data_IF_893472411051
#
_entry.id   IF_893472411051
#
_cell.length_a   1.000
_cell.length_b   1.000
_cell.length_c   1.000
_cell.angle_alpha   90.00
_cell.angle_beta   90.00
_cell.angle_gamma   90.00
#
_symmetry.space_group_name_H-M   'P 1'
#
loop_
_entity.id
_entity.type
_entity.pdbx_description
1 polymer ?
#
# COMPACT_ATOMS: atom_id res chain seq x y z
N UNK A 1 -13.99 -6.21 -15.80
CA UNK A 1 -13.27 -6.22 -14.78
C UNK A 1 -13.59 -6.82 -13.33
N UNK A 2 -13.00 -7.41 -13.05
CA UNK A 2 -12.86 -7.94 -11.57
C UNK A 2 -12.46 -7.45 -9.96
N UNK A 3 -13.20 -7.35 -9.30
CA UNK A 3 -13.00 -7.02 -7.55
C UNK A 3 -12.69 -7.97 -6.96
N UNK A 4 -11.73 -8.18 -6.33
CA UNK A 4 -11.64 -8.96 -5.27
C UNK A 4 -12.06 -8.43 -3.53
N UNK A 5 -12.54 -7.19 -3.78
CA UNK A 5 -12.85 -6.59 -2.50
C UNK A 5 -11.38 -6.53 -1.25
N UNK A 6 -10.30 -6.26 -1.64
CA UNK A 6 -8.84 -6.48 -0.83
C UNK A 6 -8.49 -8.10 -0.18
N UNK A 7 -9.20 -9.01 -0.96
CA UNK A 7 -8.64 -10.46 -0.31
C UNK A 7 -7.85 -11.15 -1.68
N UNK A 8 -7.33 -11.48 -0.95
CA UNK A 8 -5.83 -12.14 -2.15
C UNK A 8 -6.69 -14.02 -2.20
N UNK A 9 -7.16 -14.24 -1.76
CA UNK A 9 -7.85 -15.63 -2.52
C UNK A 9 -9.26 -15.16 -3.04
N UNK A 10 -10.00 -14.46 -3.09
CA UNK A 10 -10.72 -13.72 -4.03
C UNK A 10 -10.05 -13.38 -4.79
N UNK A 11 -8.54 -12.61 -5.22
CA UNK A 11 -8.25 -12.22 -6.24
C UNK A 11 -7.65 -13.48 -6.96
N UNK A 12 -7.30 -14.41 -6.77
CA UNK A 12 -6.64 -15.65 -7.19
C UNK A 12 -7.64 -16.31 -8.15
N UNK A 13 -9.31 -16.91 -7.23
CA UNK A 13 -9.74 -17.18 -8.07
C UNK A 13 -10.80 -16.93 -8.97
N UNK A 14 -10.93 -14.88 -9.06
CA UNK A 14 -11.07 -14.49 -9.83
C UNK A 14 -9.83 -14.21 -11.07
N UNK A 15 -8.57 -14.56 -10.97
CA UNK A 15 -7.53 -14.76 -11.88
C UNK A 15 -8.07 -15.87 -12.78
N UNK A 16 -7.75 -17.03 -11.93
CA UNK A 16 -8.41 -18.15 -12.42
C UNK A 16 -9.69 -18.05 -13.70
N UNK A 17 -10.38 -17.89 -12.82
CA UNK A 17 -11.86 -17.32 -13.60
C UNK A 17 -11.44 -16.85 -15.39
N UNK A 18 -10.81 -15.25 -15.08
CA UNK A 18 -10.47 -14.71 -16.12
C UNK A 18 -9.47 -15.58 -17.51
N UNK A 19 -8.96 -16.51 -16.89
CA UNK A 19 -7.89 -17.15 -17.69
C UNK A 19 -8.87 -18.06 -18.26
N UNK A 20 -10.15 -18.96 -17.19
CA UNK A 20 -11.16 -19.95 -17.86
C UNK A 20 -11.80 -19.38 -19.14
N UNK A 21 -12.57 -17.83 -18.52
CA UNK A 21 -13.16 -17.16 -19.43
C UNK A 21 -12.08 -16.66 -20.82
N UNK A 22 -11.51 -17.18 -21.55
CA UNK A 22 -10.33 -16.23 -22.40
C UNK A 22 -9.79 -15.22 -21.95
N UNK A 23 -9.50 -14.73 -21.01
CA UNK A 23 -9.19 -13.37 -21.30
C UNK A 23 -7.69 -13.52 -22.09
N UNK A 24 -8.03 -12.59 -22.76
CA UNK A 24 -6.94 -12.35 -23.88
C UNK A 24 -5.69 -11.18 -23.71
N UNK A 25 -5.68 -10.80 -22.39
CA UNK A 25 -4.83 -9.83 -21.72
C UNK A 25 -4.97 -9.69 -20.36
N UNK A 26 -4.27 -9.30 -19.44
CA UNK A 26 -4.48 -9.03 -18.10
C UNK A 26 -3.73 -7.73 -17.66
N UNK A 27 -4.28 -7.00 -16.27
CA UNK A 27 -3.90 -6.49 -15.62
C UNK A 27 -3.88 -6.87 -14.27
N UNK A 28 -3.11 -6.69 -13.16
CA UNK A 28 -3.30 -7.26 -12.13
C UNK A 28 -2.27 -6.29 -11.19
N UNK A 29 -2.88 -5.87 -10.04
CA UNK A 29 -2.01 -5.54 -8.72
C UNK A 29 -2.27 -6.20 -8.02
N UNK A 30 -1.15 -6.82 -7.88
CA UNK A 30 -1.52 -7.92 -6.93
C UNK A 30 -1.42 -7.72 -5.33
N UNK A 31 -2.33 -8.35 -4.82
CA UNK A 31 -2.80 -8.19 -3.29
C UNK A 31 -1.86 -9.32 -1.96
N UNK A 32 -1.56 -10.34 -2.73
CA UNK A 32 -0.25 -11.38 -2.55
C UNK A 32 0.81 -12.10 -3.68
N UNK A 33 1.93 -12.33 -3.58
CA UNK A 33 2.53 -12.51 -4.53
C UNK A 33 2.71 -14.45 -4.44
N UNK A 34 2.82 -15.21 -3.52
CA UNK A 34 2.84 -16.14 -3.10
C UNK A 34 1.84 -17.48 -3.63
N UNK A 35 0.64 -16.66 -3.28
CA UNK A 35 -0.55 -17.66 -3.53
C UNK A 35 -1.15 -17.30 -5.17
N UNK A 36 -1.05 -16.80 -5.70
CA UNK A 36 -1.19 -16.34 -6.93
C UNK A 36 0.09 -16.90 -8.14
N UNK A 37 1.06 -17.15 -7.96
CA UNK A 37 2.41 -17.26 -8.26
C UNK A 37 2.47 -18.60 -9.33
N UNK A 38 1.52 -19.81 -9.01
CA UNK A 38 1.41 -20.75 -10.03
C UNK A 38 0.27 -20.30 -10.90
N UNK A 39 -0.83 -19.46 -10.86
CA UNK A 39 -1.15 -19.06 -11.71
C UNK A 39 -0.68 -18.19 -12.61
N UNK A 40 0.06 -17.25 -12.25
CA UNK A 40 1.19 -16.63 -13.05
C UNK A 40 2.47 -17.29 -14.29
N UNK A 41 2.65 -18.75 -13.58
CA UNK A 41 3.43 -18.96 -14.58
C UNK A 41 2.59 -19.83 -15.59
N UNK A 42 0.97 -20.21 -15.36
CA UNK A 42 0.23 -20.87 -16.30
C UNK A 42 0.13 -19.35 -17.67
N UNK A 43 0.08 -18.16 -17.43
CA UNK A 43 -0.23 -17.18 -17.84
C UNK A 43 0.61 -16.98 -18.83
N UNK A 44 1.63 -17.37 -18.56
CA UNK A 44 3.54 -17.12 -19.24
C UNK A 44 3.10 -18.13 -20.20
N UNK A 45 2.85 -19.30 -19.35
CA UNK A 45 3.48 -20.29 -20.66
C UNK A 45 1.82 -20.58 -21.97
N UNK A 46 0.90 -19.94 -21.16
CA UNK A 46 -0.03 -19.68 -21.85
C UNK A 46 -0.16 -18.33 -23.16
N UNK A 47 0.96 -17.70 -22.76
CA UNK A 47 1.49 -16.48 -23.88
C UNK A 47 -0.02 -15.49 -23.66
N UNK A 48 -0.39 -15.64 -22.22
CA UNK A 48 -1.35 -14.30 -22.43
C UNK A 48 -0.93 -12.59 -21.97
N UNK A 49 -0.78 -11.64 -22.45
CA UNK A 49 -0.17 -10.95 -22.49
C UNK A 49 -0.75 -10.04 -20.75
N UNK A 50 0.47 -9.61 -19.81
CA UNK A 50 -0.15 -9.37 -18.81
C UNK A 50 0.88 -8.10 -18.41
N UNK A 51 -0.14 -6.88 -17.53
CA UNK A 51 0.32 -5.89 -17.22
C UNK A 51 0.87 -5.98 -15.94
N UNK A 52 1.84 -5.55 -14.93
CA UNK A 52 1.56 -5.30 -13.92
C UNK A 52 1.40 -4.40 -13.21
N UNK A 53 0.82 -3.66 -11.87
CA UNK A 53 1.41 -2.13 -11.18
C UNK A 53 1.26 -2.94 -10.20
N UNK A 54 1.96 -1.69 -9.79
CA UNK A 54 2.22 -1.71 -7.83
C UNK A 54 3.58 -2.30 -7.65
N UNK A 55 3.87 -3.68 -8.00
CA UNK A 55 4.43 -4.76 -7.80
C UNK A 55 5.12 -5.25 -8.66
N UNK A 56 6.63 -5.89 -8.70
CA UNK A 56 7.55 -6.09 -9.25
C UNK A 56 7.05 -7.80 -9.75
N UNK A 57 6.72 -7.95 -10.37
CA UNK A 57 6.10 -9.25 -11.47
C UNK A 57 6.83 -9.88 -12.30
N UNK A 58 8.40 -9.36 -12.38
CA UNK A 58 9.35 -9.23 -13.57
C UNK A 58 9.68 -11.13 -14.08
N UNK A 59 9.57 -11.68 -12.92
CA UNK A 59 9.58 -13.47 -13.14
C UNK A 59 8.82 -14.07 -14.35
N UNK A 60 7.40 -13.44 -14.12
CA UNK A 60 6.65 -13.67 -14.92
C UNK A 60 6.60 -13.54 -16.23
N UNK A 61 7.27 -12.46 -16.66
CA UNK A 61 7.09 -11.74 -18.53
C UNK A 61 6.33 -10.30 -18.00
N UNK A 62 5.95 -10.14 -19.28
CA UNK A 62 4.87 -8.64 -18.93
C UNK A 62 5.81 -7.71 -19.14
N UNK A 63 4.95 -6.51 -19.03
CA UNK A 63 5.15 -5.17 -18.71
C UNK A 63 4.72 -4.43 -17.67
N UNK A 64 5.70 -4.05 -16.84
CA UNK A 64 5.87 -3.90 -15.32
C UNK A 64 5.62 -1.81 -15.32
N UNK A 65 4.39 -1.77 -14.77
CA UNK A 65 4.18 -0.34 -14.84
C UNK A 65 4.18 -0.02 -13.11
N UNK A 66 5.58 0.12 -12.52
CA UNK A 66 5.92 0.25 -11.25
C UNK A 66 6.71 1.71 -11.09
N UNK A 67 6.81 2.14 -9.79
CA UNK A 67 6.86 3.49 -9.69
C UNK A 67 7.99 3.29 -8.08
N UNK A 68 9.11 3.93 -8.25
CA UNK A 68 9.85 3.66 -6.87
C UNK A 68 9.15 3.99 -5.77
N UNK A 69 8.72 2.88 -4.88
CA UNK A 69 7.52 3.09 -3.60
C UNK A 69 8.34 4.09 -2.64
N UNK A 70 9.70 3.78 -2.74
CA UNK A 70 9.83 4.41 -1.07
C UNK A 70 9.55 6.24 -1.73
N UNK A 71 10.50 6.67 -2.77
CA UNK A 71 10.30 7.87 -3.27
C UNK A 71 9.02 7.99 -3.22
N UNK A 72 7.93 7.16 -3.89
CA UNK A 72 6.45 7.31 -3.88
C UNK A 72 5.99 7.92 -2.23
N UNK A 73 6.30 7.50 -0.97
CA UNK A 73 6.14 7.86 0.01
C UNK A 73 6.89 9.04 0.79
N UNK A 74 7.90 8.88 0.26
CA UNK A 74 9.19 10.27 0.74
C UNK A 74 8.62 11.74 0.21
N UNK A 75 7.75 11.80 -1.44
CA UNK A 75 7.43 13.08 -1.18
C UNK A 75 6.24 13.54 -0.34
N UNK A 76 5.26 13.05 0.16
CA UNK A 76 3.98 12.96 0.52
C UNK A 76 4.85 13.29 2.11
N UNK A 77 5.60 12.62 2.28
CA UNK A 77 6.31 12.45 3.78
C UNK A 77 7.01 13.85 4.31
N UNK A 78 7.59 14.77 2.88
CA UNK A 78 8.14 16.16 3.30
C UNK A 78 7.43 16.54 3.25
N UNK A 79 6.81 16.83 2.49
CA UNK A 79 5.37 17.91 2.66
C UNK A 79 4.60 17.85 4.24
N UNK A 80 4.20 16.82 4.73
CA UNK A 80 3.91 16.67 5.77
C UNK A 80 5.24 16.90 7.19
N UNK A 81 6.11 16.38 6.85
CA UNK A 81 7.21 17.19 7.53
C UNK A 81 7.51 18.60 7.62
N UNK A 82 7.55 19.18 6.17
CA UNK A 82 7.24 20.82 6.57
C UNK A 82 6.37 21.50 7.22
N UNK A 83 4.98 21.04 6.82
CA UNK A 83 3.74 21.20 7.95
C UNK A 83 3.60 21.33 9.72
N UNK A 84 4.70 19.91 9.67
CA UNK A 84 5.18 19.68 11.32
C UNK A 84 5.74 21.27 11.43
N UNK A 85 7.21 21.19 10.94
CA UNK A 85 7.91 22.37 11.00
C UNK A 85 7.11 23.12 11.41
N UNK A 86 6.41 23.85 10.15
CA UNK A 86 5.54 24.81 10.49
C UNK A 86 4.63 25.38 11.10
N UNK A 87 3.39 24.39 11.65
CA UNK A 87 2.42 24.75 12.04
C UNK A 87 2.28 24.11 13.74
N UNK A 88 3.42 22.81 13.72
CA UNK A 88 3.47 22.40 15.15
C UNK A 88 4.78 22.27 15.78
N UNK A 89 5.37 23.13 14.97
CA UNK A 89 6.65 23.74 16.25
C UNK A 89 7.88 22.74 15.61
N UNK A 90 7.72 21.82 15.08
CA UNK A 90 8.56 20.65 15.02
C UNK A 90 8.52 19.40 15.38
N UNK A 91 7.30 19.34 16.21
CA UNK A 91 6.96 18.06 16.99
C UNK A 91 5.23 17.47 16.38
N UNK A 92 5.12 16.21 16.22
CA UNK A 92 4.04 15.47 16.37
C UNK A 92 4.04 13.98 16.65
N UNK A 93 2.58 13.91 17.00
CA UNK A 93 2.61 11.98 17.43
C UNK A 93 1.45 11.69 16.16
N UNK A 94 2.64 11.03 15.10
CA UNK A 94 2.49 10.45 14.09
C UNK A 94 1.81 9.01 13.81
N UNK A 95 0.54 8.38 13.80
CA UNK A 95 0.06 7.28 13.40
C UNK A 95 0.57 6.92 11.78
N UNK A 96 0.87 6.36 11.79
CA UNK A 96 1.11 5.54 10.07
C UNK A 96 0.05 4.23 9.41
N UNK A 97 -0.50 4.67 8.72
CA UNK A 97 -1.47 3.49 8.28
C UNK A 97 -0.81 2.71 6.72
N UNK A 98 -0.58 1.43 7.08
CA UNK A 98 0.17 1.13 5.77
C UNK A 98 -0.40 -0.36 5.58
N UNK A 99 0.02 -0.96 4.75
CA UNK A 99 -0.07 -2.95 4.50
C UNK A 99 1.84 -3.47 4.23
N UNK A 100 2.34 -3.40 5.49
CA UNK A 100 3.56 -3.98 5.42
C UNK A 100 3.87 -5.53 4.77
N UNK A 101 2.55 -6.22 4.81
CA UNK A 101 2.83 -7.71 3.95
C UNK A 101 3.19 -7.70 2.29
N UNK A 102 3.02 -6.48 1.96
CA UNK A 102 3.40 -6.47 0.52
C UNK A 102 5.00 -5.34 0.45
N UNK A 103 5.71 -6.11 0.71
CA UNK A 103 7.58 -5.28 0.22
C UNK A 103 7.37 -3.53 0.01
N UNK A 104 6.70 -3.45 -1.42
CA UNK A 104 6.51 -2.53 -2.19
C UNK A 104 5.84 -1.16 -0.78
N UNK A 105 4.48 -2.46 -0.54
CA UNK A 105 3.76 -0.74 0.38
C UNK A 105 4.68 -0.79 1.29
N UNK A 106 5.53 -1.73 1.97
CA UNK A 106 6.41 -1.23 3.18
C UNK A 106 7.40 -0.22 2.89
N UNK A 107 8.06 -0.46 2.15
CA UNK A 107 9.04 0.63 1.51
C UNK A 107 8.17 2.22 0.91
N UNK A 108 7.08 2.21 0.48
CA UNK A 108 6.56 3.64 0.62
C UNK A 108 6.14 3.68 1.86
N UNK A 109 6.02 3.05 2.69
CA UNK A 109 5.48 3.44 4.38
C UNK A 109 6.34 3.99 4.86
N UNK A 110 7.98 3.35 4.91
CA UNK A 110 9.52 3.50 5.04
C UNK A 110 9.86 5.04 4.67
N UNK A 111 9.53 5.31 3.32
CA UNK A 111 9.73 6.77 2.59
C UNK A 111 9.09 7.54 3.23
N UNK A 112 7.52 7.42 3.72
CA UNK A 112 7.17 8.54 4.35
C UNK A 112 7.30 8.57 5.64
N UNK A 113 7.72 7.98 6.23
CA UNK A 113 8.82 8.05 7.76
C UNK A 113 10.03 8.79 7.46
N UNK A 114 10.73 8.43 6.95
CA UNK A 114 11.97 9.36 6.28
C UNK A 114 11.53 10.64 5.93
N UNK A 115 10.73 10.51 5.20
CA UNK A 115 10.46 12.07 4.58
C UNK A 115 9.64 12.82 5.28
N UNK A 116 8.92 12.85 6.16
CA UNK A 116 8.63 13.36 7.35
C UNK A 116 10.15 14.00 8.52
N UNK A 117 10.64 12.88 8.73
CA UNK A 117 11.67 13.29 9.66
C UNK A 117 12.71 13.61 9.14
N UNK A 118 13.13 14.24 7.70
CA UNK A 118 14.18 14.92 7.28
C UNK A 118 13.46 16.71 7.51
N UNK A 119 12.26 16.53 7.47
CA UNK A 119 11.57 18.30 8.12
C UNK A 119 11.03 18.60 9.71
N UNK A 120 10.72 17.14 10.29
CA UNK A 120 10.25 16.99 11.49
C UNK A 120 10.91 16.18 12.36
N UNK A 121 12.44 16.67 12.73
CA UNK A 121 13.31 15.20 13.32
C UNK A 121 12.94 14.68 14.87
N UNK A 122 12.03 15.63 15.23
CA UNK A 122 11.07 15.40 16.30
C UNK A 122 9.86 15.15 16.72
N UNK A 123 9.23 14.44 15.48
CA UNK A 123 7.89 14.03 15.24
C UNK A 123 8.40 12.26 15.84
N UNK A 124 7.17 11.80 16.75
CA UNK A 124 7.36 10.77 17.26
C UNK A 124 6.18 9.96 16.15
N UNK A 125 6.64 8.81 16.12
CA UNK A 125 5.60 7.44 15.40
C UNK A 125 5.15 6.90 16.65
N UNK A 126 3.57 7.41 17.05
CA UNK A 126 3.42 6.64 18.18
C UNK A 126 3.28 5.20 17.85
N UNK A 127 2.11 4.88 16.24
CA UNK A 127 1.66 3.85 15.91
C UNK A 127 2.11 3.42 14.27
N UNK A 128 2.28 2.35 13.98
CA UNK A 128 2.41 1.79 12.52
C UNK A 128 1.42 0.30 12.33
N UNK A 129 0.01 0.81 11.67
CA UNK A 129 -0.89 -0.06 11.88
C UNK A 129 -1.78 -0.57 10.38
N UNK A 130 -2.10 -1.40 10.12
CA UNK A 130 -3.16 -1.69 8.67
C UNK A 130 -4.10 -0.51 8.66
N UNK A 131 -4.05 -0.39 7.15
CA UNK A 131 -4.97 0.70 6.68
C UNK A 131 -4.88 0.78 5.20
N UNK A 132 -4.33 0.36 4.62
CA UNK A 132 -4.67 0.06 3.16
C UNK A 132 -6.71 0.08 2.92
N UNK A 133 -7.16 -0.40 3.19
CA UNK A 133 -8.76 -0.45 3.21
C UNK A 133 -9.45 0.96 4.04
N UNK A 134 -10.73 1.56 3.21
CA UNK A 134 -11.50 2.14 4.57
C UNK A 134 -11.80 1.64 6.08
N UNK A 135 -11.93 0.25 6.14
CA UNK A 135 -12.46 -0.40 7.18
C UNK A 135 -11.26 -0.43 8.33
N UNK A 136 -10.27 -1.01 7.23
CA UNK A 136 -8.98 -1.36 8.17
C UNK A 136 -8.51 -0.22 8.82
N UNK A 137 -8.71 1.43 8.30
CA UNK A 137 -8.37 2.46 8.65
C UNK A 137 -9.07 2.87 9.80
N UNK A 138 -10.46 2.47 9.75
CA UNK A 138 -11.09 3.32 10.73
C UNK A 138 -11.24 2.31 11.51
N UNK A 139 -11.24 1.21 11.98
CA UNK A 139 -10.87 -0.09 12.98
C UNK A 139 -9.56 0.22 13.66
N UNK A 140 -8.20 0.46 12.47
CA UNK A 140 -6.91 1.10 13.32
C UNK A 140 -7.40 1.95 14.16
N UNK A 141 -8.02 3.35 13.79
CA UNK A 141 -8.09 4.21 14.41
C UNK A 141 -8.88 4.14 14.84
N UNK A 142 -9.84 3.77 15.50
CA UNK A 142 -10.60 3.90 16.47
C UNK A 142 -10.03 2.55 17.87
N UNK A 143 -9.51 1.55 17.37
CA UNK A 143 -8.91 0.74 19.00
C UNK A 143 -7.81 1.73 19.87
N UNK A 144 -6.95 2.90 17.99
CA UNK A 144 -6.20 3.43 18.72
C UNK A 144 -6.77 4.99 19.99
N UNK A 145 -7.91 5.21 19.01
CA UNK A 145 -8.11 6.05 20.20
C UNK A 145 -9.27 5.53 21.59
N UNK A 146 -9.37 4.36 21.60
CA UNK A 146 -9.85 3.49 22.70
C UNK A 146 -8.88 3.05 23.74
N UNK A 147 -7.55 3.09 23.06
CA UNK A 147 -6.34 2.36 23.81
C UNK A 147 -5.97 3.76 24.42
N UNK A 148 -6.13 5.58 24.28
CA UNK A 148 -5.49 6.90 24.61
C UNK A 148 -4.96 7.28 24.12
N UNK A 149 -4.68 6.44 23.30
CA UNK A 149 -3.04 6.82 21.74
C UNK A 149 -3.22 8.30 21.56
N UNK A 150 -2.67 8.89 21.99
CA UNK A 150 -3.10 10.54 21.51
C UNK A 150 -1.69 10.47 20.15
N UNK A 151 -2.46 11.05 19.32
CA UNK A 151 -2.05 11.75 18.04
C UNK A 151 -2.64 12.79 17.60
N UNK A 152 -1.85 13.85 16.32
CA UNK A 152 -2.07 14.42 16.41
C UNK A 152 -1.88 14.50 14.31
N UNK A 153 -1.47 13.48 13.96
CA UNK A 153 -0.95 13.65 12.58
C UNK A 153 -1.44 12.10 11.79
N UNK A 154 -1.62 11.83 10.66
CA UNK A 154 -1.73 10.72 10.10
C UNK A 154 -1.21 10.48 8.84
N UNK A 155 -0.16 9.94 8.40
CA UNK A 155 0.27 9.27 7.24
C UNK A 155 -0.15 7.82 6.91
N UNK A 156 -0.64 8.20 5.70
CA UNK A 156 -1.82 7.00 5.08
C UNK A 156 -0.23 6.71 3.56
N UNK A 157 -0.79 5.17 3.25
CA UNK A 157 -0.15 4.78 1.95
C UNK A 157 -0.51 5.35 1.00
N UNK A 158 -2.20 5.25 0.90
CA UNK A 158 -2.80 5.52 0.21
C UNK A 158 -4.38 6.34 0.67
N UNK A 159 -5.16 7.16 -0.65
CA UNK A 159 -6.40 7.65 -0.36
C UNK A 159 -7.44 7.33 0.73
N UNK A 160 -7.69 5.46 0.13
CA UNK A 160 -8.76 4.61 0.65
C UNK A 160 -8.44 4.36 2.57
N UNK A 161 -7.44 4.51 2.81
CA UNK A 161 -6.62 4.79 4.06
C UNK A 161 -6.98 6.05 4.97
N UNK A 162 -6.90 6.91 4.59
CA UNK A 162 -6.63 8.41 4.21
C UNK A 162 -8.92 8.84 4.56
N UNK A 163 -9.05 8.12 3.83
CA UNK A 163 -10.96 8.43 3.51
C UNK A 163 -11.56 7.68 5.33
N UNK A 164 -10.77 6.33 5.55
CA UNK A 164 -11.37 5.63 6.65
C UNK A 164 -10.87 6.17 7.87
N UNK A 165 -9.75 6.47 8.06
CA UNK A 165 -9.20 7.42 9.10
C UNK A 165 -9.87 8.58 9.95
#
# INVERSE_FOLDING_TARGET
MYDPDSDAYQQLTLLERAIADNATGIVLCPLDLEPIAPTMWEVRRARIPFVSQASNMGQYGGVQVLTDAALLGQVPGEYIGQLVADQFDGVAKVVVLTFDDLPDVKARADGMVDGLLKYAPNAEIVARVRGATPDWAQESIEALLADGVEFNVILTINDAGGFGA
#
